data_IF_743585020668
#
_entry.id   IF_743585020668
#
_cell.length_a   1.000
_cell.length_b   1.000
_cell.length_c   1.000
_cell.angle_alpha   90.00
_cell.angle_beta   90.00
_cell.angle_gamma   90.00
#
_symmetry.space_group_name_H-M   'P 1'
#
loop_
_entity.id
_entity.type
_entity.pdbx_description
1 polymer ?
#
# COMPACT_ATOMS: atom_id res chain seq x y z
N UNK A 1 -9.67 -7.08 -5.98
CA UNK A 1 -9.48 -8.39 -5.38
C UNK A 1 -9.39 -8.81 -3.99
N UNK A 2 -10.61 -9.39 -3.43
CA UNK A 2 -11.17 -9.87 -1.53
C UNK A 2 -9.42 -9.61 -1.06
N UNK A 3 -8.52 -9.98 -1.45
CA UNK A 3 -7.38 -10.56 -1.15
C UNK A 3 -6.97 -9.21 -0.31
N UNK A 4 -6.94 -8.32 -1.73
CA UNK A 4 -5.84 -7.28 -1.97
C UNK A 4 -6.62 -5.97 -0.87
N UNK A 5 -8.39 -6.30 -1.15
CA UNK A 5 -8.86 -5.72 -0.07
C UNK A 5 -8.41 -5.60 1.53
N UNK A 6 -8.66 -6.95 1.89
CA UNK A 6 -8.03 -7.55 3.24
C UNK A 6 -6.94 -7.03 3.61
N UNK A 7 -5.92 -6.75 2.98
CA UNK A 7 -4.10 -6.09 3.11
C UNK A 7 -4.42 -4.81 3.31
N UNK A 8 -5.12 -4.36 2.16
CA UNK A 8 -5.46 -2.69 2.53
C UNK A 8 -6.17 -2.42 4.00
N UNK A 9 -7.39 -2.80 4.03
CA UNK A 9 -7.96 -2.61 5.54
C UNK A 9 -7.25 -2.88 6.64
N UNK A 10 -6.31 -3.99 6.90
CA UNK A 10 -5.47 -4.29 7.84
C UNK A 10 -4.30 -2.97 7.73
N UNK A 11 -4.04 -2.59 6.79
CA UNK A 11 -2.77 -1.61 6.76
C UNK A 11 -3.45 0.17 6.91
N UNK A 12 -4.97 0.29 6.90
CA UNK A 12 -5.47 1.29 7.25
C UNK A 12 -6.14 0.97 8.77
N UNK A 13 -6.22 0.51 9.26
CA UNK A 13 -6.63 0.09 10.50
C UNK A 13 -5.51 0.03 11.67
N UNK A 14 -4.12 -0.68 10.96
CA UNK A 14 -3.20 -0.42 11.93
C UNK A 14 -2.10 0.59 11.91
N UNK A 15 -1.91 1.34 10.68
CA UNK A 15 -0.90 2.20 10.68
C UNK A 15 -1.29 2.96 10.18
N UNK A 16 -2.08 3.60 9.84
CA UNK A 16 -2.72 4.91 8.76
C UNK A 16 -2.90 6.10 9.79
N UNK A 17 -3.74 5.76 11.15
CA UNK A 17 -3.78 6.65 11.88
C UNK A 17 -2.39 7.08 12.38
N UNK A 18 -1.44 6.62 12.85
CA UNK A 18 -0.02 7.20 13.19
C UNK A 18 0.85 7.23 11.76
N UNK A 19 0.53 7.15 10.28
CA UNK A 19 1.28 7.14 9.69
C UNK A 19 1.71 8.99 9.40
N UNK A 20 2.69 9.34 9.10
CA UNK A 20 3.24 10.82 8.45
C UNK A 20 2.34 11.08 7.19
N UNK A 21 1.64 12.78 7.24
CA UNK A 21 1.38 13.10 6.30
C UNK A 21 1.89 12.68 4.81
N UNK A 22 3.40 12.61 4.60
CA UNK A 22 3.31 11.98 3.34
C UNK A 22 3.26 10.67 2.80
N UNK A 23 3.36 9.95 3.95
CA UNK A 23 2.75 8.25 4.08
C UNK A 23 1.42 8.22 3.63
N UNK A 24 0.42 9.29 4.38
CA UNK A 24 -0.90 8.98 4.26
C UNK A 24 -1.26 9.14 2.64
N UNK A 25 -0.65 10.68 2.19
CA UNK A 25 -0.64 10.41 0.49
C UNK A 25 -0.33 9.85 -0.05
N UNK A 26 0.78 8.74 -0.13
CA UNK A 26 1.42 7.74 -0.70
C UNK A 26 0.20 6.70 -0.59
N UNK A 27 -0.35 6.31 0.41
CA UNK A 27 -1.74 5.47 0.65
C UNK A 27 -2.80 5.72 -0.20
N UNK A 28 -3.13 6.83 -0.09
CA UNK A 28 -4.16 7.58 -0.59
C UNK A 28 -3.88 7.57 -2.34
N UNK A 29 -2.21 7.81 -2.68
CA UNK A 29 -2.69 8.06 -3.97
C UNK A 29 -2.19 6.34 -4.68
N UNK A 30 -2.30 5.30 -3.75
CA UNK A 30 -2.00 3.67 -4.14
C UNK A 30 -3.93 3.62 -4.61
N UNK A 31 -4.33 3.74 -3.94
CA UNK A 31 -5.95 3.51 -3.98
C UNK A 31 -6.68 3.81 -5.54
N UNK A 32 -5.66 4.88 -5.74
CA UNK A 32 -6.37 5.43 -7.18
C UNK A 32 -6.06 4.78 -8.03
N UNK A 33 -4.48 3.62 -7.83
CA UNK A 33 -4.38 2.43 -8.84
C UNK A 33 -4.34 1.28 -9.03
N UNK A 34 -5.00 0.63 -9.86
CA UNK A 34 -5.43 -0.28 -10.79
C UNK A 34 -5.02 -1.52 -9.97
N UNK A 35 -6.14 -2.74 -9.59
CA UNK A 35 -5.51 -3.40 -9.09
C UNK A 35 -4.73 -4.61 -9.51
N UNK A 36 -4.70 -4.61 -10.85
CA UNK A 36 -3.67 -5.52 -11.50
C UNK A 36 -1.99 -4.87 -10.86
N UNK A 37 -2.07 -3.62 -10.92
CA UNK A 37 -0.84 -2.64 -10.86
C UNK A 37 -0.78 -2.64 -9.14
N UNK A 38 -1.42 -2.86 -8.19
CA UNK A 38 -1.09 -2.88 -6.53
C UNK A 38 -0.91 -4.29 -6.16
N UNK A 39 -1.34 -5.11 -7.38
CA UNK A 39 -0.69 -6.66 -7.30
C UNK A 39 0.98 -7.01 -7.61
N UNK A 40 1.06 -6.31 -8.75
CA UNK A 40 2.59 -6.33 -8.95
C UNK A 40 3.52 -5.72 -7.93
N UNK A 41 3.21 -4.72 -7.58
CA UNK A 41 3.88 -4.11 -6.06
C UNK A 41 4.14 -4.77 -5.20
N UNK A 42 2.93 -5.24 -4.70
CA UNK A 42 2.55 -6.21 -3.23
C UNK A 42 3.40 -7.66 -3.40
N UNK A 43 3.79 -8.27 -4.72
CA UNK A 43 4.11 -9.47 -5.46
C UNK A 43 6.04 -9.05 -5.56
N UNK A 44 6.35 -7.74 -5.98
CA UNK A 44 7.65 -7.26 -6.13
C UNK A 44 8.46 -7.48 -7.32
N UNK A 45 7.15 -7.57 -8.28
CA UNK A 45 6.84 -8.37 -9.71
C UNK A 45 7.37 -6.79 -10.49
N UNK A 46 6.77 -5.48 -9.95
CA UNK A 46 7.30 -3.65 -10.10
C UNK A 46 7.68 -3.05 -8.87
N UNK A 47 8.12 -2.09 -8.97
CA UNK A 47 8.18 -1.09 -7.79
C UNK A 47 7.66 0.21 -7.46
N UNK A 48 6.74 0.94 -7.03
CA UNK A 48 6.47 2.23 -7.01
C UNK A 48 7.94 2.80 -6.86
N UNK A 49 7.49 4.44 -8.14
CA UNK A 49 9.05 5.35 -8.21
C UNK A 49 8.61 5.88 -6.89
N UNK A 50 7.60 6.30 -6.63
CA UNK A 50 7.06 7.18 -5.17
C UNK A 50 8.20 6.87 -4.17
N UNK A 51 9.19 7.04 -3.25
CA UNK A 51 9.30 6.72 -2.03
C UNK A 51 8.24 6.68 -1.22
N UNK A 52 7.35 7.46 -1.13
CA UNK A 52 6.10 7.13 0.02
C UNK A 52 5.23 6.06 -0.37
N UNK A 53 4.79 5.90 -1.56
CA UNK A 53 4.40 4.35 -1.86
C UNK A 53 5.09 3.17 -1.89
N UNK A 54 6.48 2.91 -1.76
CA UNK A 54 6.97 2.22 -1.56
C UNK A 54 7.53 1.67 -0.25
N UNK A 55 7.22 2.83 0.80
CA UNK A 55 7.31 2.37 1.88
C UNK A 55 6.11 2.04 2.64
N UNK A 56 4.98 2.37 1.79
CA UNK A 56 3.76 1.74 2.45
C UNK A 56 3.37 0.58 1.82
N UNK A 57 3.31 0.01 0.60
CA UNK A 57 4.06 -1.29 0.00
C UNK A 57 4.70 -2.04 0.67
N UNK A 58 5.72 -1.96 1.50
CA UNK A 58 6.85 -2.23 2.55
C UNK A 58 6.09 -2.80 3.60
N UNK A 59 5.31 -1.98 4.01
CA UNK A 59 4.13 -2.27 5.56
C UNK A 59 3.31 -2.94 4.77
N UNK A 60 2.58 -2.94 4.08
CA UNK A 60 1.50 -3.86 3.53
C UNK A 60 2.17 -5.31 3.55
N UNK A 61 2.98 -5.63 2.86
CA UNK A 61 3.55 -6.67 2.70
C UNK A 61 4.33 -7.54 4.07
N UNK A 62 4.40 -7.01 4.73
CA UNK A 62 5.02 -7.42 6.31
C UNK A 62 3.93 -7.27 7.24
N UNK A 63 2.81 -7.54 6.99
CA UNK A 63 1.63 -7.64 8.05
C UNK A 63 0.44 -9.06 7.84
N UNK A 64 1.66 -9.75 6.95
CA UNK A 64 1.66 -11.56 7.13
C UNK A 64 1.79 -12.11 7.96
#
# INVERSE_FOLDING_TARGET
MRELDVLLLNYLERYFSDASPAEQRGFIALLELPDPVLFAYLTGRDTPTDPAQSHVIGKIATTT
#
